data_IF_345793691804
#
_entry.id   IF_345793691804
#
_cell.length_a   1.000
_cell.length_b   1.000
_cell.length_c   1.000
_cell.angle_alpha   90.00
_cell.angle_beta   90.00
_cell.angle_gamma   90.00
#
_symmetry.space_group_name_H-M   'P 1'
#
loop_
_entity.id
_entity.type
_entity.pdbx_description
1 polymer ?
#
# COMPACT_ATOMS: atom_id res chain seq x y z
N UNK A 1 14.52 -14.15 -0.73
CA UNK A 1 13.36 -14.25 -0.46
C UNK A 1 12.84 -14.56 1.21
N UNK A 2 13.67 -15.45 1.64
CA UNK A 2 13.69 -16.11 3.09
C UNK A 2 14.62 -14.48 4.25
N UNK A 3 15.30 -13.87 3.59
CA UNK A 3 16.01 -12.91 4.45
C UNK A 3 14.91 -11.58 4.60
N UNK A 4 13.97 -11.40 3.28
CA UNK A 4 12.80 -10.87 3.29
C UNK A 4 11.62 -11.11 4.66
N UNK A 5 11.51 -12.46 4.45
CA UNK A 5 10.23 -13.05 5.36
C UNK A 5 11.26 -13.16 6.86
N UNK A 6 12.30 -13.14 6.79
CA UNK A 6 13.15 -13.34 8.34
C UNK A 6 13.10 -11.61 8.94
N UNK A 7 13.19 -10.91 8.04
CA UNK A 7 13.34 -8.93 8.44
C UNK A 7 12.45 -8.46 9.51
N UNK A 8 12.30 -7.29 10.09
CA UNK A 8 11.82 -6.69 10.69
C UNK A 8 10.83 -5.88 10.02
N UNK A 9 9.27 -6.18 10.12
CA UNK A 9 8.32 -5.51 9.10
C UNK A 9 7.26 -4.48 10.07
N UNK A 10 6.91 -3.11 9.60
CA UNK A 10 6.21 -2.57 9.45
C UNK A 10 4.92 -3.11 9.20
N UNK A 11 3.81 -3.06 9.87
CA UNK A 11 2.44 -3.49 9.40
C UNK A 11 1.51 -2.33 9.80
N UNK A 12 0.29 -2.21 9.17
CA UNK A 12 -1.09 -1.89 9.41
C UNK A 12 -1.11 -2.78 10.78
N UNK A 13 -2.12 -2.29 11.48
CA UNK A 13 -3.16 -3.32 12.42
C UNK A 13 -4.25 -3.70 11.38
N UNK A 14 -4.57 -5.15 11.64
CA UNK A 14 -5.85 -5.37 11.15
C UNK A 14 -7.27 -4.95 11.76
N UNK A 15 -7.69 -4.10 10.72
CA UNK A 15 -9.10 -3.56 10.62
C UNK A 15 -10.44 -4.42 11.68
N UNK A 16 -10.06 -5.49 11.28
CA UNK A 16 -10.71 -6.28 12.37
C UNK A 16 -10.02 -7.91 12.12
N UNK A 17 -10.65 -8.90 12.88
CA UNK A 17 -9.92 -10.32 13.14
C UNK A 17 -10.68 -11.44 11.68
N UNK A 18 -11.52 -10.77 10.45
CA UNK A 18 -11.54 -11.40 9.43
C UNK A 18 -10.53 -10.70 8.28
N UNK A 19 -10.38 -9.45 8.72
CA UNK A 19 -9.62 -8.45 7.79
C UNK A 19 -8.67 -8.37 7.41
N UNK A 20 -7.72 -9.16 7.66
CA UNK A 20 -6.05 -9.17 7.32
C UNK A 20 -5.82 -8.13 6.04
N UNK A 21 -4.45 -7.46 6.11
CA UNK A 21 -3.79 -6.49 5.13
C UNK A 21 -3.49 -7.70 3.73
N UNK A 22 -3.92 -7.05 2.86
CA UNK A 22 -3.17 -7.16 1.77
C UNK A 22 -2.43 -8.18 1.67
N UNK A 23 -0.93 -8.43 2.19
CA UNK A 23 0.11 -8.21 2.40
C UNK A 23 0.21 -9.70 3.20
N UNK A 24 -0.54 -9.61 4.36
CA UNK A 24 -0.69 -10.83 4.95
C UNK A 24 -1.84 -12.05 4.42
N UNK A 25 -2.54 -11.31 4.01
CA UNK A 25 -3.44 -12.38 3.05
C UNK A 25 -2.93 -13.23 1.78
N UNK A 26 -2.30 -12.37 1.02
CA UNK A 26 -1.50 -12.99 0.12
C UNK A 26 -0.02 -13.58 0.67
N UNK A 27 0.68 -13.84 1.76
CA UNK A 27 1.48 -14.32 2.47
C UNK A 27 0.92 -15.56 2.53
N UNK A 28 -0.12 -15.52 3.74
CA UNK A 28 -0.89 -16.55 3.98
C UNK A 28 -1.66 -17.87 3.09
N UNK A 29 -2.24 -17.17 2.04
CA UNK A 29 -2.46 -17.97 0.76
C UNK A 29 -1.08 -18.63 0.27
N UNK A 30 0.19 -18.55 0.52
CA UNK A 30 1.56 -18.98 -0.38
C UNK A 30 1.92 -19.95 1.02
N UNK A 31 1.44 -20.26 2.26
CA UNK A 31 1.45 -20.42 2.82
C UNK A 31 2.86 -19.71 3.90
N UNK A 32 2.90 -18.79 3.48
CA UNK A 32 4.54 -17.81 4.07
C UNK A 32 3.41 -16.97 5.36
N UNK A 33 4.50 -16.48 6.24
CA UNK A 33 4.83 -15.84 7.01
C UNK A 33 5.61 -14.51 7.25
N UNK A 34 5.82 -13.51 7.80
CA UNK A 34 6.51 -12.46 7.91
C UNK A 34 6.44 -12.17 9.46
N UNK A 35 7.68 -11.39 10.08
CA UNK A 35 7.74 -10.96 11.60
C UNK A 35 6.91 -9.27 11.29
N UNK A 36 6.22 -9.25 12.39
CA UNK A 36 5.24 -7.99 12.17
C UNK A 36 5.72 -7.14 13.25
N UNK A 37 7.00 -6.83 13.06
CA UNK A 37 7.96 -6.27 14.75
C UNK A 37 7.14 -4.79 15.53
N UNK A 38 6.25 -4.04 14.11
CA UNK A 38 6.05 -2.98 14.70
C UNK A 38 4.58 -2.79 13.80
N UNK A 39 3.33 -2.66 14.43
CA UNK A 39 2.08 -2.61 14.04
C UNK A 39 1.98 -1.63 14.69
N UNK A 40 1.21 -0.67 13.43
CA UNK A 40 0.44 0.39 13.88
C UNK A 40 -0.70 0.76 13.32
N UNK A 41 -1.77 1.54 13.87
CA UNK A 41 -2.92 1.86 13.29
C UNK A 41 -3.12 3.12 12.27
N UNK A 42 -2.09 3.93 12.08
CA UNK A 42 -2.48 4.71 10.85
C UNK A 42 -0.74 4.29 9.66
N UNK A 43 -1.31 4.63 8.89
CA UNK A 43 -0.99 3.46 7.35
C UNK A 43 0.62 4.66 6.94
N UNK A 44 -0.14 5.82 6.69
CA UNK A 44 0.27 7.37 6.32
C UNK A 44 1.92 7.55 7.36
N UNK A 45 1.88 6.83 8.75
CA UNK A 45 2.85 7.19 9.56
C UNK A 45 4.04 6.01 9.43
N UNK A 46 3.52 5.14 8.80
CA UNK A 46 4.51 4.17 8.73
C UNK A 46 6.03 4.31 7.90
N UNK A 47 5.98 5.17 6.94
CA UNK A 47 7.78 5.93 6.63
C UNK A 47 8.10 6.38 7.43
N UNK A 48 7.57 7.28 8.19
CA UNK A 48 8.23 8.21 8.96
C UNK A 48 9.20 7.40 10.43
N UNK A 49 8.64 5.94 10.20
CA UNK A 49 9.46 5.03 10.82
C UNK A 49 10.78 4.49 10.87
N UNK A 50 11.09 4.22 9.23
CA UNK A 50 11.79 3.83 8.95
C UNK A 50 13.32 4.41 8.65
N UNK A 51 13.42 5.71 9.29
CA UNK A 51 15.34 6.15 8.80
C UNK A 51 15.46 5.74 9.74
N UNK A 52 17.29 5.33 9.59
CA UNK A 52 17.62 4.95 10.34
C UNK A 52 17.25 3.61 10.89
N UNK A 53 16.60 2.73 10.62
CA UNK A 53 16.30 1.69 11.08
C UNK A 53 16.25 0.71 9.67
N UNK A 54 16.66 -0.60 10.01
CA UNK A 54 16.50 -2.20 8.88
C UNK A 54 15.37 -2.49 9.07
N UNK A 55 14.15 -1.16 9.77
CA UNK A 55 12.35 -1.69 9.25
C UNK A 55 12.37 -2.09 8.02
N UNK A 56 11.34 -3.08 7.94
CA UNK A 56 11.10 -2.78 6.04
C UNK A 56 9.49 -2.65 5.84
N UNK A 57 9.02 -1.77 4.75
CA UNK A 57 7.41 -1.49 4.65
C UNK A 57 6.79 -2.09 3.30
N UNK A 58 6.07 -3.24 3.00
CA UNK A 58 5.95 -2.94 1.79
C UNK A 58 4.54 -2.30 1.73
N UNK A 59 4.77 -1.81 0.23
CA UNK A 59 3.89 -1.07 0.14
C UNK A 59 3.84 -1.31 -1.43
N UNK A 60 2.99 -0.30 -2.22
CA UNK A 60 2.50 -0.11 -3.65
C UNK A 60 4.00 0.88 -4.30
N UNK A 61 4.31 0.65 -5.26
CA UNK A 61 5.61 1.38 -5.82
C UNK A 61 5.54 2.94 -5.86
N UNK A 62 4.37 3.20 -6.35
CA UNK A 62 4.11 4.91 -6.28
C UNK A 62 3.72 5.57 -4.71
N UNK A 63 3.43 4.72 -3.85
CA UNK A 63 3.60 5.51 -2.48
C UNK A 63 4.76 5.31 -1.81
N UNK A 64 5.52 4.31 -1.89
CA UNK A 64 7.13 4.44 -1.69
C UNK A 64 8.05 5.52 -2.55
N UNK A 65 7.81 5.24 -4.04
CA UNK A 65 8.69 6.78 -4.44
C UNK A 65 8.08 7.78 -4.10
N UNK A 66 6.43 8.27 -3.42
CA UNK A 66 6.42 9.66 -2.69
C UNK A 66 6.72 9.30 -1.89
N UNK A 67 7.49 8.67 -1.11
CA UNK A 67 7.82 8.96 1.10
C UNK A 67 9.84 9.04 0.55
N UNK A 68 9.74 8.25 -0.59
CA UNK A 68 11.29 8.33 -1.13
C UNK A 68 11.68 9.44 -1.19
N UNK A 69 10.86 10.57 -1.89
CA UNK A 69 11.37 11.74 -2.20
C UNK A 69 11.39 13.18 -0.99
N UNK A 70 10.88 12.38 -0.39
CA UNK A 70 10.69 13.47 1.10
C UNK A 70 11.31 12.97 2.53
N UNK A 71 11.74 11.22 2.46
CA UNK A 71 12.47 11.03 3.24
C UNK A 71 13.88 9.76 2.92
N UNK A 72 14.53 9.81 3.58
CA UNK A 72 15.87 9.37 3.34
C UNK A 72 15.81 7.39 3.10
N UNK A 73 14.41 7.33 2.42
CA UNK A 73 14.64 5.81 2.50
C UNK A 73 15.07 5.17 0.61
N UNK A 74 15.20 4.07 1.11
CA UNK A 74 15.53 3.15 -0.27
C UNK A 74 14.43 2.31 -0.89
N UNK A 75 14.12 2.04 -1.91
CA UNK A 75 13.12 1.04 -2.04
C UNK A 75 14.19 0.00 -2.49
N UNK A 76 13.51 -0.95 -2.17
CA UNK A 76 14.02 -1.97 -2.95
C UNK A 76 12.79 -2.87 -3.00
N UNK A 77 12.92 -3.91 -4.39
CA UNK A 77 12.03 -4.48 -4.95
C UNK A 77 11.77 -5.44 -4.09
N UNK A 78 10.29 -6.30 -4.02
CA UNK A 78 10.06 -7.40 -3.10
C UNK A 78 10.32 -8.56 -3.77
N UNK A 79 10.85 -9.30 -3.08
CA UNK A 79 11.30 -10.77 -3.65
C UNK A 79 9.74 -11.57 -3.72
N UNK A 80 9.07 -11.45 -3.16
CA UNK A 80 7.55 -11.62 -3.40
C UNK A 80 6.86 -11.07 -4.06
N UNK A 81 6.28 -12.38 -5.71
CA UNK A 81 5.27 -11.50 -6.48
C UNK A 81 3.88 -11.24 -5.78
N UNK A 82 3.50 -9.82 -5.39
CA UNK A 82 2.02 -9.55 -4.95
C UNK A 82 0.91 -8.91 -6.20
N UNK A 83 -0.09 -9.42 -5.58
CA UNK A 83 -1.01 -9.23 -6.37
C UNK A 83 -1.21 -7.41 -6.91
N UNK A 84 -1.60 -7.27 -8.41
CA UNK A 84 -2.27 -5.74 -8.49
C UNK A 84 -3.00 -4.90 -7.63
N UNK A 85 -2.21 -4.06 -6.85
CA UNK A 85 -3.87 -3.55 -5.75
C UNK A 85 -4.59 -2.28 -6.63
N UNK A 86 -6.01 -2.95 -6.75
CA UNK A 86 -7.15 -2.50 -7.36
C UNK A 86 -7.55 -1.12 -6.97
N UNK A 87 -7.65 -0.16 -7.37
CA UNK A 87 -8.37 0.96 -6.31
C UNK A 87 -9.61 1.74 -6.91
N UNK A 88 -10.60 1.69 -6.33
CA UNK A 88 -11.84 1.87 -7.20
C UNK A 88 -12.77 3.11 -6.13
N UNK A 89 -13.38 3.94 -6.94
CA UNK A 89 -14.32 5.13 -6.58
C UNK A 89 -15.84 4.57 -6.47
N UNK A 90 -16.26 4.77 -5.04
CA UNK A 90 -17.25 3.71 -4.49
C UNK A 90 -18.26 5.48 -4.36
N UNK A 91 -19.79 5.19 -4.93
CA UNK A 91 -20.38 6.10 -4.08
C UNK A 91 -22.12 5.80 -4.46
N UNK A 92 -22.89 5.86 -3.94
CA UNK A 92 -24.36 5.68 -3.34
C UNK A 92 -25.38 6.15 -4.89
N UNK A 93 -25.82 4.77 -5.37
CA UNK A 93 -26.95 5.35 -6.63
C UNK A 93 -27.29 6.96 -6.56
N UNK A 94 -27.95 7.16 -5.62
CA UNK A 94 -28.70 8.78 -5.20
C UNK A 94 -28.00 9.69 -6.16
N UNK A 95 -26.60 9.76 -5.96
CA UNK A 95 -25.38 10.62 -6.16
C UNK A 95 -24.74 10.42 -7.79
N UNK A 96 -25.61 9.49 -8.35
CA UNK A 96 -25.45 8.69 -9.86
C UNK A 96 -25.56 10.06 -10.84
N UNK A 97 -26.12 10.73 -10.60
CA UNK A 97 -26.99 12.12 -11.56
C UNK A 97 -26.52 13.08 -10.49
N UNK A 98 -26.11 13.24 -9.72
CA UNK A 98 -25.52 14.65 -9.32
C UNK A 98 -24.40 15.26 -10.23
N UNK A 99 -24.51 16.70 -10.53
CA UNK A 99 -23.67 17.68 -11.27
C UNK A 99 -21.89 17.50 -10.42
N UNK A 100 -22.41 17.83 -9.27
CA UNK A 100 -21.48 18.17 -8.50
C UNK A 100 -20.23 16.75 -8.02
N UNK A 101 -21.20 15.58 -8.04
CA UNK A 101 -20.51 14.42 -8.12
C UNK A 101 -19.45 13.96 -8.66
N UNK A 102 -20.54 14.35 -10.05
CA UNK A 102 -20.43 13.67 -11.27
C UNK A 102 -18.72 14.71 -11.30
N UNK A 103 -18.47 15.86 -11.26
CA UNK A 103 -17.43 16.59 -11.37
C UNK A 103 -15.95 16.10 -10.63
N UNK A 104 -16.63 15.64 -9.53
CA UNK A 104 -15.61 15.32 -8.36
C UNK A 104 -15.07 13.96 -8.62
N UNK A 105 -16.20 12.79 -9.48
CA UNK A 105 -15.63 12.00 -9.61
C UNK A 105 -14.60 11.80 -11.12
N UNK A 106 -14.96 13.01 -12.16
CA UNK A 106 -14.51 13.34 -13.06
C UNK A 106 -12.64 13.40 -12.68
N UNK A 107 -12.46 14.80 -11.74
CA UNK A 107 -10.96 15.41 -11.30
C UNK A 107 -10.59 14.36 -10.86
N UNK A 108 -11.27 13.38 -9.69
CA UNK A 108 -10.27 12.46 -9.33
C UNK A 108 -9.70 11.22 -10.22
N UNK A 109 -10.40 10.88 -10.94
CA UNK A 109 -10.50 9.99 -12.41
C UNK A 109 -9.04 10.80 -12.97
N UNK A 110 -9.06 11.72 -13.47
CA UNK A 110 -7.74 12.76 -14.32
C UNK A 110 -6.48 12.79 -13.13
N UNK A 111 -6.91 12.84 -11.90
CA UNK A 111 -5.44 13.01 -11.26
C UNK A 111 -4.39 11.47 -11.05
N UNK A 112 -5.63 10.75 -11.52
CA UNK A 112 -5.19 9.03 -11.34
C UNK A 112 -4.58 9.28 -12.85
N UNK A 113 -4.78 9.88 -13.81
CA UNK A 113 -3.91 9.67 -15.44
C UNK A 113 -2.94 10.47 -15.54
N UNK A 114 -2.96 11.55 -14.89
CA UNK A 114 -2.07 11.95 -14.90
C UNK A 114 -0.61 11.79 -14.15
N UNK A 115 -0.71 10.71 -13.59
CA UNK A 115 0.64 9.82 -12.88
C UNK A 115 1.11 9.27 -13.51
N UNK A 116 2.04 8.77 -14.28
CA UNK A 116 2.52 7.30 -14.90
C UNK A 116 2.23 6.12 -14.21
N UNK A 117 1.50 5.16 -14.35
CA UNK A 117 1.71 3.97 -14.05
C UNK A 117 2.86 3.45 -13.46
N UNK A 118 3.06 2.54 -13.04
CA UNK A 118 4.54 1.88 -12.98
C UNK A 118 4.49 1.15 -14.39
N UNK A 119 4.92 0.94 -15.57
CA UNK A 119 4.95 0.30 -16.34
C UNK A 119 5.24 -0.90 -16.26
N UNK A 120 4.67 -1.85 -16.87
CA UNK A 120 5.42 -3.78 -16.56
C UNK A 120 6.40 -3.40 -17.04
N UNK A 121 7.35 -4.59 -16.24
CA UNK A 121 8.99 -4.75 -16.15
C UNK A 121 8.47 -6.07 -17.69
#
# INVERSE_FOLDING_TARGET
REDYLAADHVAPSDYAIQHRGVVETHLSGLRLTRERRVVISYFSMAPYLLPGTDLIFTVTRHYAEHFAEILPLAIIDSPIDYPVVQFYQLWHERMQHSPTHRWLRTLVGEMRRSRPGPQPA
#
